data_IF_697955439150
#
_entry.id   IF_697955439150
#
_cell.length_a   1.000
_cell.length_b   1.000
_cell.length_c   1.000
_cell.angle_alpha   90.00
_cell.angle_beta   90.00
_cell.angle_gamma   90.00
#
_symmetry.space_group_name_H-M   'P 1'
#
loop_
_entity.id
_entity.type
_entity.pdbx_description
1 polymer ?
#
# COMPACT_ATOMS: atom_id res chain seq x y z
N UNK A 1 2.42 -8.87 6.72
CA UNK A 1 3.25 -8.52 7.58
C UNK A 1 2.27 -7.75 8.72
N UNK A 2 1.71 -8.47 9.23
CA UNK A 2 1.52 -7.79 10.69
C UNK A 2 1.95 -7.72 12.34
N UNK A 3 2.11 -6.97 12.99
CA UNK A 3 3.12 -6.68 14.09
C UNK A 3 3.15 -8.11 14.69
N UNK A 4 4.50 -8.44 15.13
CA UNK A 4 4.61 -9.91 15.80
C UNK A 4 4.00 -9.14 16.89
N UNK A 5 2.95 -10.39 17.67
CA UNK A 5 2.31 -10.21 18.73
C UNK A 5 3.39 -10.51 20.28
N UNK A 6 4.63 -10.74 20.12
CA UNK A 6 5.09 -10.73 20.79
C UNK A 6 5.91 -9.56 21.56
N UNK A 7 6.07 -8.36 20.36
CA UNK A 7 6.92 -7.19 21.11
C UNK A 7 6.18 -6.84 22.25
N UNK A 8 7.00 -6.74 23.25
CA UNK A 8 6.60 -6.16 24.18
C UNK A 8 5.83 -4.45 24.61
N UNK A 9 5.22 -3.76 24.86
CA UNK A 9 4.61 -2.52 25.06
C UNK A 9 6.02 -1.55 25.47
N UNK A 10 6.54 -0.72 24.33
CA UNK A 10 7.13 -0.11 24.26
C UNK A 10 6.44 1.27 25.47
N UNK A 11 7.62 1.14 26.37
CA UNK A 11 7.37 1.88 27.58
C UNK A 11 7.69 3.21 27.01
N UNK A 12 6.83 4.33 26.61
CA UNK A 12 6.53 5.68 25.79
C UNK A 12 7.17 6.05 27.31
N UNK A 13 8.95 6.58 27.53
CA UNK A 13 9.15 7.46 28.51
C UNK A 13 8.45 9.06 28.01
N UNK A 14 8.33 9.38 28.29
CA UNK A 14 7.65 11.08 29.00
C UNK A 14 8.86 11.60 28.42
N UNK A 15 9.28 12.29 27.31
CA UNK A 15 9.97 13.06 27.40
C UNK A 15 9.53 14.69 27.37
N UNK A 16 9.95 15.51 28.62
CA UNK A 16 9.45 16.80 28.15
C UNK A 16 9.91 17.79 27.17
N UNK A 17 9.17 18.53 26.74
CA UNK A 17 9.22 19.89 25.71
C UNK A 17 10.13 21.11 26.51
N UNK A 18 11.45 20.82 25.57
CA UNK A 18 12.56 21.94 25.28
C UNK A 18 11.49 23.15 24.49
N UNK A 19 11.97 23.74 25.25
CA UNK A 19 11.40 25.32 24.85
C UNK A 19 12.25 25.94 23.74
N UNK A 20 11.48 26.47 22.58
CA UNK A 20 11.25 26.25 21.03
C UNK A 20 11.28 27.76 21.31
N UNK A 21 13.02 28.19 21.06
CA UNK A 21 12.93 29.68 20.81
C UNK A 21 12.48 30.57 19.14
N UNK A 22 12.32 32.05 19.50
CA UNK A 22 12.21 32.98 18.47
C UNK A 22 12.97 32.92 17.09
N UNK A 23 12.23 32.33 16.19
CA UNK A 23 12.82 32.77 14.76
C UNK A 23 12.14 33.99 13.93
N UNK A 24 12.83 35.47 14.29
CA UNK A 24 12.87 36.24 13.47
C UNK A 24 12.66 35.79 11.77
N UNK A 25 11.86 36.62 11.01
CA UNK A 25 11.94 37.12 9.85
C UNK A 25 12.72 37.69 9.14
N UNK A 26 13.87 37.06 8.23
CA UNK A 26 15.14 38.20 7.37
C UNK A 26 14.41 38.70 6.28
N UNK A 27 14.22 39.81 6.05
CA UNK A 27 13.63 40.33 5.19
C UNK A 27 14.72 40.22 3.95
N UNK A 28 14.38 39.62 2.73
CA UNK A 28 15.54 40.16 1.36
C UNK A 28 15.12 41.09 0.34
N UNK A 29 16.27 41.78 0.38
CA UNK A 29 16.02 43.26 -0.67
C UNK A 29 15.70 42.80 -1.64
N UNK A 30 14.82 43.47 -2.92
CA UNK A 30 14.56 43.62 -4.02
C UNK A 30 15.67 44.25 -4.69
N UNK A 31 16.45 43.74 -5.52
CA UNK A 31 17.50 44.91 -6.24
C UNK A 31 17.08 44.57 -7.79
N UNK A 32 15.79 45.86 -7.95
CA UNK A 32 15.82 46.57 -9.28
C UNK A 32 16.92 46.93 -10.15
N UNK A 33 17.10 46.55 -11.35
CA UNK A 33 18.54 46.89 -11.93
C UNK A 33 17.95 47.21 -13.23
N UNK A 34 17.67 48.47 -13.97
CA UNK A 34 17.50 49.40 -15.24
C UNK A 34 18.40 48.68 -16.43
N UNK A 35 17.25 48.51 -17.47
CA UNK A 35 18.06 48.23 -19.20
C UNK A 35 19.02 49.59 -19.35
N UNK A 36 20.03 48.63 -19.85
CA UNK A 36 21.25 49.54 -20.55
C UNK A 36 20.93 49.67 -21.97
N UNK A 37 20.39 49.97 -22.34
CA UNK A 37 20.29 50.62 -24.11
C UNK A 37 21.94 50.61 -24.83
N UNK A 38 22.09 49.83 -25.38
CA UNK A 38 23.25 49.54 -26.32
C UNK A 38 22.81 49.28 -27.98
N UNK A 39 23.75 50.56 -28.75
CA UNK A 39 23.80 50.67 -29.68
C UNK A 39 23.90 49.92 -31.03
N UNK A 40 23.11 49.30 -32.00
CA UNK A 40 23.52 48.43 -33.33
C UNK A 40 24.74 48.86 -34.33
N UNK A 41 26.21 47.77 -33.65
CA UNK A 41 26.98 47.89 -34.40
C UNK A 41 26.79 47.05 -35.75
N UNK A 42 27.10 47.70 -36.75
CA UNK A 42 27.34 46.84 -38.19
C UNK A 42 28.66 46.19 -37.92
N UNK A 43 27.97 44.85 -38.15
CA UNK A 43 29.03 43.99 -38.28
C UNK A 43 29.00 43.05 -39.56
N UNK A 44 30.02 42.31 -40.36
CA UNK A 44 30.39 42.05 -41.71
C UNK A 44 29.16 40.98 -41.59
N UNK A 45 28.58 41.77 -43.10
CA UNK A 45 27.44 40.41 -43.42
C UNK A 45 27.90 39.41 -44.69
N UNK A 46 28.91 38.64 -44.24
CA UNK A 46 29.65 37.52 -44.75
C UNK A 46 29.43 35.89 -43.88
N UNK A 47 29.08 35.95 -42.41
CA UNK A 47 29.41 34.97 -41.87
C UNK A 47 27.91 34.44 -41.42
N UNK A 48 26.80 35.36 -41.69
CA UNK A 48 25.42 34.62 -41.61
C UNK A 48 25.39 33.64 -41.75
N UNK A 49 25.50 33.33 -43.15
CA UNK A 49 25.24 31.81 -44.01
C UNK A 49 25.89 30.69 -43.07
N UNK A 50 27.22 30.64 -42.54
CA UNK A 50 28.06 29.84 -41.79
C UNK A 50 27.47 29.47 -40.58
N UNK A 51 26.88 30.35 -39.96
CA UNK A 51 26.42 30.25 -38.29
C UNK A 51 24.89 29.71 -38.74
N UNK A 52 24.02 29.74 -40.01
CA UNK A 52 22.98 29.14 -40.18
C UNK A 52 23.28 27.75 -40.90
N UNK A 53 23.74 27.30 -41.48
CA UNK A 53 24.35 25.87 -41.69
C UNK A 53 25.11 25.11 -40.57
N UNK A 54 26.16 25.80 -39.96
CA UNK A 54 26.31 24.73 -38.22
C UNK A 54 25.24 24.62 -37.37
N UNK A 55 24.24 25.57 -36.97
CA UNK A 55 23.36 25.59 -36.20
C UNK A 55 22.69 24.67 -36.71
N UNK A 56 21.59 24.41 -38.21
CA UNK A 56 21.17 23.36 -38.91
C UNK A 56 21.59 21.62 -38.24
N UNK A 57 22.99 22.07 -38.43
CA UNK A 57 23.66 20.74 -38.29
C UNK A 57 23.61 20.05 -36.96
N UNK A 58 23.76 21.23 -35.63
CA UNK A 58 23.91 20.80 -34.66
C UNK A 58 22.09 20.23 -33.86
N UNK A 59 21.43 20.89 -34.51
CA UNK A 59 19.55 20.85 -34.11
C UNK A 59 19.43 19.05 -34.80
N UNK A 60 19.44 18.65 -35.86
CA UNK A 60 19.54 18.10 -36.55
C UNK A 60 20.30 16.51 -35.89
N UNK A 61 21.89 16.74 -35.04
CA UNK A 61 22.19 16.06 -34.34
C UNK A 61 21.60 15.31 -33.15
N UNK A 62 21.16 16.92 -32.34
CA UNK A 62 20.77 16.83 -31.69
C UNK A 62 19.20 15.75 -31.59
N UNK A 63 18.54 16.09 -32.21
CA UNK A 63 17.13 15.41 -32.98
C UNK A 63 17.87 14.09 -32.76
N UNK A 64 18.34 13.41 -33.78
CA UNK A 64 18.21 12.10 -34.00
C UNK A 64 19.35 11.37 -32.60
N UNK A 65 20.17 12.18 -31.93
CA UNK A 65 20.58 11.81 -30.50
C UNK A 65 19.52 11.11 -29.82
N UNK A 66 18.33 12.59 -29.51
CA UNK A 66 17.16 11.84 -28.64
C UNK A 66 16.49 11.12 -29.16
N UNK A 67 16.31 11.04 -30.48
CA UNK A 67 14.92 9.73 -30.76
C UNK A 67 15.45 8.52 -31.00
N UNK A 68 17.17 8.18 -30.83
CA UNK A 68 18.12 6.74 -30.26
C UNK A 68 17.95 6.97 -28.81
N UNK A 69 18.29 7.77 -27.65
CA UNK A 69 17.90 7.58 -26.84
C UNK A 69 16.20 7.37 -26.10
N UNK A 70 15.62 8.09 -27.31
CA UNK A 70 14.09 7.83 -26.46
C UNK A 70 13.57 6.23 -27.08
N UNK A 71 14.36 6.02 -28.39
CA UNK A 71 14.10 4.48 -28.77
C UNK A 71 14.78 3.38 -27.99
N UNK A 72 15.78 4.07 -26.95
CA UNK A 72 16.61 2.82 -26.43
C UNK A 72 15.69 2.87 -24.74
N UNK A 73 15.24 3.71 -24.68
CA UNK A 73 14.56 4.20 -23.34
C UNK A 73 13.40 3.67 -23.40
N UNK A 74 12.94 3.25 -24.68
CA UNK A 74 11.27 2.50 -24.84
C UNK A 74 11.62 1.08 -25.18
N UNK A 75 12.74 0.75 -25.94
CA UNK A 75 12.92 -0.38 -25.70
C UNK A 75 13.86 -1.19 -24.83
N UNK A 76 12.59 -1.49 -23.65
CA UNK A 76 12.68 -1.85 -22.30
C UNK A 76 14.55 -2.83 -22.55
N UNK A 77 15.54 -2.59 -22.10
CA UNK A 77 16.56 -3.98 -22.51
C UNK A 77 16.51 -4.67 -21.40
N UNK A 78 15.94 -4.29 -20.22
CA UNK A 78 15.78 -4.88 -18.92
C UNK A 78 14.29 -6.13 -19.09
N UNK A 79 13.58 -5.79 -20.26
CA UNK A 79 12.17 -6.91 -20.00
C UNK A 79 12.38 -8.17 -20.36
N UNK A 80 13.73 -8.48 -20.75
CA UNK A 80 14.75 -10.14 -21.07
C UNK A 80 15.56 -10.26 -19.82
N UNK A 81 16.07 -9.33 -19.31
CA UNK A 81 16.87 -9.28 -18.41
C UNK A 81 16.65 -10.63 -16.83
N UNK A 82 15.39 -10.08 -16.77
CA UNK A 82 14.41 -10.40 -15.75
C UNK A 82 13.72 -11.89 -16.60
N UNK A 83 13.96 -12.35 -17.52
CA UNK A 83 13.43 -13.58 -18.01
C UNK A 83 14.46 -14.69 -16.82
N UNK A 84 13.99 -14.04 -15.69
CA UNK A 84 14.13 -15.12 -14.44
C UNK A 84 14.59 -16.67 -14.43
N UNK A 85 15.38 -17.09 -15.10
CA UNK A 85 15.54 -18.77 -14.88
C UNK A 85 14.93 -19.40 -14.12
N UNK A 86 13.85 -20.29 -14.61
CA UNK A 86 13.27 -21.13 -13.69
C UNK A 86 13.51 -21.23 -12.80
N UNK A 87 12.44 -19.97 -11.54
CA UNK A 87 12.53 -20.59 -10.70
C UNK A 87 11.26 -21.51 -10.07
N UNK A 88 11.83 -22.72 -9.53
CA UNK A 88 11.78 -23.91 -9.07
C UNK A 88 10.67 -23.72 -8.50
N UNK A 89 9.94 -24.04 -8.66
CA UNK A 89 8.23 -23.68 -8.48
C UNK A 89 8.54 -24.58 -6.63
N UNK A 90 7.99 -23.69 -6.17
CA UNK A 90 8.47 -23.82 -4.45
C UNK A 90 7.53 -25.27 -4.37
N UNK A 91 8.00 -26.20 -3.89
CA UNK A 91 7.13 -27.54 -3.40
C UNK A 91 5.91 -26.68 -2.18
N UNK A 92 5.03 -27.56 -2.84
CA UNK A 92 4.20 -26.82 -2.12
C UNK A 92 4.04 -26.89 -1.17
N UNK A 93 4.38 -25.90 0.08
CA UNK A 93 4.14 -26.26 1.57
C UNK A 93 2.58 -26.52 1.84
N UNK A 94 2.86 -26.98 2.80
CA UNK A 94 1.02 -27.40 3.77
C UNK A 94 0.70 -26.21 4.10
N UNK A 95 -0.15 -25.58 2.63
CA UNK A 95 -1.59 -24.59 3.11
C UNK A 95 -2.53 -25.30 4.03
N UNK A 96 -2.79 -24.92 4.79
CA UNK A 96 -3.56 -25.25 5.17
C UNK A 96 -4.93 -24.69 4.43
N UNK A 97 -5.08 -25.59 3.51
CA UNK A 97 -6.41 -25.44 2.51
C UNK A 97 -7.93 -25.44 3.08
N UNK A 98 -8.54 -24.61 2.24
CA UNK A 98 -10.03 -24.64 3.02
C UNK A 98 -10.75 -25.96 2.89
N UNK A 99 -9.32 -27.29 2.06
CA UNK A 99 -10.37 -28.54 2.81
C UNK A 99 -9.81 -28.72 4.30
N UNK A 100 -9.02 -27.95 5.20
CA UNK A 100 -8.89 -28.22 7.46
C UNK A 100 -10.30 -27.20 7.39
N UNK A 101 -11.04 -26.90 6.93
CA UNK A 101 -11.93 -26.27 7.64
C UNK A 101 -12.85 -27.22 8.69
N UNK A 102 -13.19 -27.31 10.12
CA UNK A 102 -14.05 -28.36 10.74
C UNK A 102 -15.36 -28.45 9.98
N UNK A 103 -16.26 -28.95 9.97
CA UNK A 103 -17.06 -29.09 10.23
C UNK A 103 -18.37 -27.96 10.47
N UNK A 104 -18.01 -27.73 11.90
CA UNK A 104 -18.98 -26.53 12.36
C UNK A 104 -18.48 -25.27 11.15
N UNK A 105 -17.59 -25.09 11.23
CA UNK A 105 -16.96 -24.05 10.09
C UNK A 105 -17.88 -24.29 8.73
N UNK A 106 -17.97 -25.32 8.35
CA UNK A 106 -18.74 -25.67 6.94
C UNK A 106 -20.13 -25.78 7.09
N UNK A 107 -20.38 -25.64 8.14
CA UNK A 107 -22.09 -25.83 8.75
C UNK A 107 -22.66 -24.33 9.42
N UNK A 108 -21.45 -23.01 9.20
CA UNK A 108 -21.99 -21.51 9.47
C UNK A 108 -23.65 -21.56 9.11
N UNK A 109 -24.32 -21.27 10.13
CA UNK A 109 -25.08 -20.10 9.46
C UNK A 109 -25.12 -19.03 10.03
N UNK A 110 -25.27 -18.29 9.18
CA UNK A 110 -25.00 -16.18 9.33
C UNK A 110 -25.75 -15.79 10.82
N UNK A 111 -25.66 -14.92 11.86
CA UNK A 111 -26.50 -14.57 12.88
C UNK A 111 -27.76 -13.97 11.97
N UNK A 112 -28.62 -13.58 12.95
CA UNK A 112 -29.57 -13.24 12.48
C UNK A 112 -29.94 -11.20 12.28
N UNK A 113 -28.65 -11.06 12.47
CA UNK A 113 -28.45 -9.63 12.43
C UNK A 113 -26.74 -9.53 11.86
N UNK A 114 -26.65 -8.26 11.28
CA UNK A 114 -25.18 -7.81 10.84
C UNK A 114 -24.77 -7.29 11.97
N UNK A 115 -23.15 -7.26 12.02
CA UNK A 115 -22.49 -6.00 13.09
C UNK A 115 -22.35 -4.80 12.30
N UNK A 116 -22.69 -3.92 13.24
CA UNK A 116 -22.88 -2.60 13.07
C UNK A 116 -21.22 -1.61 12.90
N UNK A 117 -21.31 -1.17 11.86
CA UNK A 117 -20.22 -0.07 10.93
C UNK A 117 -20.05 1.13 11.61
N UNK A 118 -19.00 1.51 12.19
CA UNK A 118 -18.99 2.48 13.20
C UNK A 118 -18.91 3.99 11.50
N UNK A 119 -19.35 5.24 11.18
CA UNK A 119 -18.76 5.99 10.58
C UNK A 119 -17.00 5.90 9.73
N UNK A 120 -16.87 6.96 8.71
CA UNK A 120 -15.75 6.62 8.46
C UNK A 120 -14.80 7.44 9.44
N UNK A 121 -15.23 8.55 9.62
CA UNK A 121 -14.88 9.63 10.82
C UNK A 121 -14.24 8.92 12.03
N UNK A 122 -15.24 7.97 12.44
CA UNK A 122 -15.13 6.96 13.89
C UNK A 122 -13.89 6.19 13.72
N UNK A 123 -13.70 5.64 12.74
CA UNK A 123 -12.76 4.54 11.67
C UNK A 123 -11.60 5.14 12.00
N UNK A 124 -11.80 6.29 11.59
CA UNK A 124 -10.66 7.29 10.65
C UNK A 124 -9.49 7.71 12.38
N UNK A 125 -10.53 8.13 13.32
CA UNK A 125 -10.44 8.13 14.69
C UNK A 125 -9.55 7.74 15.49
N UNK A 126 -10.61 6.05 15.37
CA UNK A 126 -10.01 4.84 16.41
C UNK A 126 -8.40 4.69 15.49
N UNK A 127 -8.02 4.52 14.11
CA UNK A 127 -7.35 4.34 13.33
C UNK A 127 -5.98 4.44 13.73
N UNK A 128 -6.48 6.28 14.02
CA UNK A 128 -5.01 7.60 13.88
C UNK A 128 -4.56 7.40 15.45
N UNK A 129 -5.63 7.17 16.37
CA UNK A 129 -5.21 7.18 18.13
C UNK A 129 -4.81 6.05 18.65
N UNK A 130 -5.11 4.77 17.85
CA UNK A 130 -4.53 3.75 18.40
C UNK A 130 -5.51 3.60 19.46
N UNK A 131 -6.58 3.39 19.77
CA UNK A 131 -7.16 3.51 20.75
C UNK A 131 -8.11 2.02 20.87
N UNK A 132 -8.49 1.19 19.59
CA UNK A 132 -9.05 0.16 19.58
C UNK A 132 -7.48 -0.57 18.62
N UNK A 133 -8.04 -2.08 19.39
CA UNK A 133 -7.38 -3.14 18.78
C UNK A 133 -7.59 -3.29 17.39
N UNK A 134 -6.78 -4.06 16.08
CA UNK A 134 -7.04 -4.73 15.22
C UNK A 134 -8.15 -5.89 15.60
N UNK A 135 -8.73 -6.51 14.71
CA UNK A 135 -9.61 -7.78 14.71
C UNK A 135 -8.89 -9.10 14.58
N UNK A 136 -7.41 -8.70 14.29
CA UNK A 136 -6.52 -10.37 14.21
C UNK A 136 -5.77 -10.46 15.76
N UNK A 137 -6.08 -9.27 16.06
CA UNK A 137 -5.35 -9.21 17.83
C UNK A 137 -5.84 -10.54 18.36
N UNK A 138 -7.24 -10.43 18.44
CA UNK A 138 -8.15 -11.15 19.36
C UNK A 138 -8.34 -12.47 18.93
N UNK A 139 -7.25 -12.75 17.94
CA UNK A 139 -7.29 -14.88 17.07
C UNK A 139 -6.83 -15.22 18.27
N UNK A 140 -7.16 -16.20 19.01
CA UNK A 140 -6.85 -17.44 19.07
C UNK A 140 -5.69 -17.98 18.71
N UNK A 141 -5.86 -18.22 17.54
CA UNK A 141 -5.15 -18.97 16.83
C UNK A 141 -4.79 -18.15 15.21
N UNK A 142 -3.57 -17.82 14.99
CA UNK A 142 -3.52 -17.16 14.07
C UNK A 142 -2.97 -18.11 12.64
N UNK A 143 -2.83 -17.99 11.38
CA UNK A 143 -2.95 -19.13 10.54
C UNK A 143 -0.90 -18.71 9.85
N UNK A 144 -0.66 -20.10 10.15
CA UNK A 144 0.74 -19.99 9.28
C UNK A 144 0.75 -19.41 7.94
N UNK A 145 1.53 -18.23 8.16
CA UNK A 145 1.69 -17.45 6.88
C UNK A 145 3.30 -17.98 5.91
N UNK A 146 3.01 -18.43 5.43
CA UNK A 146 4.14 -18.80 4.62
C UNK A 146 4.91 -16.95 4.47
N UNK A 147 6.09 -16.96 3.91
CA UNK A 147 6.39 -15.13 3.48
C UNK A 147 6.09 -14.58 2.12
N UNK A 148 5.84 -15.55 1.50
CA UNK A 148 4.92 -15.47 -0.24
C UNK A 148 3.17 -16.04 0.21
N UNK A 149 2.27 -15.31 0.27
CA UNK A 149 0.78 -15.57 0.35
C UNK A 149 0.77 -16.22 -1.19
N UNK A 150 -0.40 -17.64 -1.04
CA UNK A 150 -0.15 -18.05 -2.47
C UNK A 150 -1.37 -17.72 -2.97
N UNK A 151 -1.87 -18.00 -4.05
CA UNK A 151 -3.60 -17.43 -4.68
C UNK A 151 -4.23 -19.17 -4.48
N UNK A 152 -5.42 -18.81 -3.74
CA UNK A 152 -6.51 -19.89 -3.46
C UNK A 152 -6.06 -20.09 -2.09
N UNK A 153 -5.03 -19.80 -1.58
CA UNK A 153 -5.20 -20.17 0.08
C UNK A 153 -6.23 -19.02 1.17
N UNK A 154 -6.35 -19.48 1.99
CA UNK A 154 -7.48 -19.40 2.76
C UNK A 154 -6.54 -19.39 4.42
N UNK A 155 -6.50 -18.28 4.45
CA UNK A 155 -6.01 -17.28 5.92
C UNK A 155 -7.04 -17.57 7.29
N UNK A 156 -6.93 -18.59 7.80
CA UNK A 156 -7.96 -18.25 8.93
C UNK A 156 -7.86 -18.33 10.35
N UNK A 157 -8.65 -17.26 10.66
CA UNK A 157 -8.35 -16.79 12.05
C UNK A 157 -9.64 -17.00 13.07
N UNK A 158 -9.30 -17.84 14.03
CA UNK A 158 -10.66 -18.24 14.62
C UNK A 158 -10.40 -16.87 15.89
N UNK A 159 -11.76 -15.92 16.06
CA UNK A 159 -11.60 -14.79 17.19
C UNK A 159 -12.89 -15.19 17.56
N UNK A 160 -12.31 -14.56 19.44
CA UNK A 160 -13.70 -14.80 20.39
C UNK A 160 -14.03 -13.17 21.24
N UNK A 161 -15.20 -12.90 20.68
CA UNK A 161 -15.27 -10.97 21.01
C UNK A 161 -16.49 -11.06 22.09
N UNK A 162 -16.55 -10.28 22.72
CA UNK A 162 -18.28 -9.75 23.81
C UNK A 162 -18.81 -8.93 22.67
N UNK A 163 -20.31 -8.84 22.80
CA UNK A 163 -21.00 -7.76 21.63
C UNK A 163 -20.78 -6.33 21.90
N UNK A 164 -19.65 -6.02 22.98
CA UNK A 164 -19.82 -4.44 22.99
C UNK A 164 -18.06 -4.07 23.02
N UNK A 165 -17.34 -5.57 21.93
CA UNK A 165 -15.91 -5.21 22.16
C UNK A 165 -16.07 -4.65 20.66
N UNK A 166 -15.39 -3.28 20.53
CA UNK A 166 -15.09 -2.80 19.14
C UNK A 166 -13.84 -3.34 18.85
N UNK A 167 -13.88 -3.67 17.34
CA UNK A 167 -12.44 -3.69 16.66
C UNK A 167 -12.03 -3.21 15.00
N UNK A 168 -10.68 -3.02 15.29
CA UNK A 168 -10.57 -2.22 13.43
C UNK A 168 -10.40 -3.65 12.49
N UNK A 169 -11.34 -3.90 11.84
CA UNK A 169 -11.33 -5.05 10.70
C UNK A 169 -10.27 -3.92 9.66
N UNK A 170 -9.12 -4.63 9.36
CA UNK A 170 -7.88 -4.00 8.19
C UNK A 170 -7.33 -4.86 7.77
N UNK A 171 -7.10 -4.35 6.56
CA UNK A 171 -6.11 -5.07 5.44
C UNK A 171 -4.94 -3.93 5.22
N UNK A 172 -3.48 -4.06 5.39
CA UNK A 172 -2.48 -3.43 4.91
C UNK A 172 -1.65 -4.16 3.99
N UNK A 173 -1.42 -3.00 2.84
CA UNK A 173 -0.31 -3.68 1.90
C UNK A 173 0.79 -2.93 1.96
N UNK A 174 2.33 -3.25 1.97
CA UNK A 174 3.26 -2.05 2.00
C UNK A 174 4.08 -2.37 0.68
N UNK A 175 5.13 -1.58 0.35
CA UNK A 175 6.08 -1.64 -0.86
C UNK A 175 7.10 -1.03 -0.39
N UNK A 176 8.54 -0.76 -1.19
CA UNK A 176 9.72 -0.58 -0.65
C UNK A 176 9.65 1.15 -0.87
N UNK A 177 8.36 1.09 -2.11
CA UNK A 177 8.49 2.96 -2.03
C UNK A 177 7.33 3.64 -2.73
N UNK A 178 6.36 4.76 -2.55
CA UNK A 178 5.00 5.12 -2.71
C UNK A 178 4.89 4.95 -4.70
N UNK A 179 5.98 4.83 -4.96
CA UNK A 179 5.57 4.66 -6.71
C UNK A 179 4.85 2.97 -6.57
N UNK A 180 6.10 2.29 -6.36
CA UNK A 180 5.37 0.92 -6.05
C UNK A 180 4.20 0.81 -5.13
N UNK A 181 3.90 1.28 -4.37
CA UNK A 181 2.59 1.13 -3.85
C UNK A 181 1.42 1.74 -4.48
N UNK A 182 1.16 2.40 -5.45
CA UNK A 182 0.39 2.99 -6.24
C UNK A 182 0.00 1.85 -7.49
N UNK A 183 1.38 1.34 -7.56
CA UNK A 183 1.18 0.44 -8.95
C UNK A 183 0.91 -0.76 -8.60
N UNK A 184 1.11 -1.25 -7.21
CA UNK A 184 0.03 -2.15 -6.85
C UNK A 184 -0.94 -2.52 -6.51
N UNK A 185 -1.48 -1.13 -5.79
CA UNK A 185 -2.88 -1.19 -6.08
C UNK A 185 -3.82 -1.00 -7.25
N UNK A 186 -3.12 -0.24 -8.10
CA UNK A 186 -3.68 -0.42 -9.76
C UNK A 186 -4.01 -1.50 -10.06
N UNK A 187 -3.26 -2.91 -9.49
CA UNK A 187 -3.86 -3.88 -10.35
C UNK A 187 -3.90 -5.18 -8.60
N UNK A 188 -4.42 -4.35 -7.72
CA UNK A 188 -5.05 -4.85 -6.43
C UNK A 188 -7.19 -4.79 -6.81
N UNK A 189 -7.51 -5.75 -6.17
CA UNK A 189 -8.48 -5.66 -5.90
C UNK A 189 -8.78 -6.18 -4.48
N UNK A 190 -9.52 -5.11 -3.46
CA UNK A 190 -9.50 -5.32 -1.67
C UNK A 190 -10.86 -5.50 -1.77
N UNK A 191 -11.83 -6.39 -1.06
CA UNK A 191 -13.19 -6.65 -0.84
C UNK A 191 -13.09 -6.96 0.41
N UNK A 192 -14.04 -6.30 1.23
CA UNK A 192 -14.33 -6.41 2.61
C UNK A 192 -15.87 -8.05 2.25
N UNK A 193 -15.90 -8.90 2.79
CA UNK A 193 -17.53 -9.40 3.11
C UNK A 193 -17.74 -9.42 4.67
N UNK A 194 -18.75 -9.44 4.91
CA UNK A 194 -19.59 -9.72 6.19
C UNK A 194 -20.90 -10.61 5.96
N UNK A 195 -20.54 -11.95 6.38
CA UNK A 195 -21.62 -12.93 6.47
C UNK A 195 -22.05 -13.10 4.77
N UNK A 196 -21.26 -13.36 3.98
CA UNK A 196 -21.31 -13.28 2.57
C UNK A 196 -21.44 -12.49 1.59
N UNK A 197 -21.61 -10.94 2.01
CA UNK A 197 -22.13 -10.05 1.67
C UNK A 197 -21.19 -8.57 1.52
N UNK A 198 -20.89 -8.33 -0.06
CA UNK A 198 -20.02 -7.12 0.09
C UNK A 198 -20.21 -6.53 1.39
N UNK A 199 -18.91 -5.50 2.01
CA UNK A 199 -19.43 -4.30 2.69
C UNK A 199 -19.28 -3.15 1.75
N UNK A 200 -20.18 -2.45 1.40
CA UNK A 200 -20.33 -1.24 0.30
C UNK A 200 -20.26 0.06 1.35
N UNK A 201 -19.80 -0.24 2.55
CA UNK A 201 -19.52 1.21 3.29
C UNK A 201 -18.24 1.56 2.75
N UNK A 202 -18.10 2.92 3.41
CA UNK A 202 -16.71 3.64 2.89
C UNK A 202 -15.48 3.14 3.61
N UNK A 203 -14.64 2.71 3.19
CA UNK A 203 -13.58 2.04 4.25
C UNK A 203 -12.63 3.78 4.37
N UNK A 204 -11.84 3.47 5.64
CA UNK A 204 -10.81 4.71 6.10
C UNK A 204 -9.42 4.45 5.09
N UNK A 205 -9.04 4.58 4.46
CA UNK A 205 -7.68 4.35 3.89
C UNK A 205 -6.56 5.44 4.13
N UNK A 206 -5.42 4.89 4.59
CA UNK A 206 -4.51 5.56 4.83
C UNK A 206 -3.17 5.17 4.86
N UNK A 207 -2.17 5.90 4.10
CA UNK A 207 -0.97 5.50 4.30
C UNK A 207 -0.33 6.32 4.72
N UNK A 208 1.39 5.38 5.26
CA UNK A 208 1.93 5.46 6.37
C UNK A 208 2.95 4.95 6.04
N UNK A 209 4.16 5.66 6.33
CA UNK A 209 5.44 5.00 6.49
C UNK A 209 6.14 3.63 7.62
N UNK A 210 6.37 2.99 7.01
CA UNK A 210 6.83 1.79 7.78
C UNK A 210 7.79 2.29 8.39
N UNK A 211 8.07 2.82 9.15
CA UNK A 211 9.00 2.92 10.38
C UNK A 211 10.53 3.28 9.77
N UNK A 212 11.39 2.06 10.29
CA UNK A 212 12.83 2.07 10.26
C UNK A 212 13.47 1.67 8.47
N UNK A 213 12.37 1.12 7.63
CA UNK A 213 12.74 0.68 6.54
C UNK A 213 12.59 1.51 5.25
N UNK A 214 11.95 2.61 5.65
CA UNK A 214 11.72 3.63 4.61
C UNK A 214 10.26 3.34 3.60
N UNK A 215 9.83 2.27 4.17
CA UNK A 215 8.61 1.04 3.43
C UNK A 215 7.45 2.17 3.29
N UNK A 216 6.53 2.11 2.29
CA UNK A 216 5.36 2.65 1.85
C UNK A 216 4.14 2.09 1.99
N UNK A 217 3.45 2.02 3.42
CA UNK A 217 1.97 1.32 3.55
C UNK A 217 0.93 1.81 3.23
N UNK A 218 -0.23 0.95 2.84
CA UNK A 218 -1.81 1.91 2.86
C UNK A 218 -2.22 0.25 3.43
N UNK A 219 -3.40 0.95 4.18
CA UNK A 219 -4.27 -0.25 5.42
C UNK A 219 -5.87 0.85 4.60
N UNK A 220 -6.12 -0.78 4.17
CA UNK A 220 -8.60 -0.12 4.01
C UNK A 220 -8.69 -0.51 5.58
N UNK A 221 -9.34 -0.24 6.30
CA UNK A 221 -9.87 -0.21 7.55
C UNK A 221 -11.32 -0.02 7.70
N UNK A 222 -12.36 -0.81 8.18
CA UNK A 222 -13.13 -0.55 9.01
C UNK A 222 -13.66 -0.79 10.46
N UNK A 223 -14.33 0.25 11.31
CA UNK A 223 -14.06 -0.12 12.52
C UNK A 223 -15.62 -0.69 12.70
N UNK A 224 -15.84 -2.10 13.47
CA UNK A 224 -16.92 -2.74 14.13
C UNK A 224 -17.04 -2.43 15.76
N UNK A 225 -17.96 -2.07 15.66
CA UNK A 225 -19.07 -1.51 17.40
C UNK A 225 -19.33 -2.37 17.92
N UNK A 226 -20.33 -2.89 17.13
CA UNK A 226 -21.75 -4.21 17.76
C UNK A 226 -21.69 -5.26 17.45
N UNK A 227 -21.41 -6.08 17.99
CA UNK A 227 -21.78 -7.43 17.21
C UNK A 227 -22.92 -7.68 18.06
N UNK A 228 -24.20 -9.08 17.07
CA UNK A 228 -24.86 -9.23 17.53
C UNK A 228 -24.45 -11.15 18.05
N UNK A 229 -24.72 -11.62 18.94
CA UNK A 229 -24.57 -12.92 19.26
C UNK A 229 -24.54 -14.00 18.45
N UNK A 230 -23.45 -15.05 18.18
CA UNK A 230 -23.18 -15.83 17.15
C UNK A 230 -21.90 -15.57 16.59
N UNK A 231 -21.98 -16.78 15.31
CA UNK A 231 -20.80 -17.22 15.03
C UNK A 231 -21.13 -15.52 13.22
N UNK A 232 -20.22 -14.59 13.07
CA UNK A 232 -19.98 -14.04 12.17
C UNK A 232 -18.96 -14.73 10.95
N UNK A 233 -18.75 -14.37 9.68
CA UNK A 233 -17.90 -14.89 8.79
C UNK A 233 -17.66 -13.32 8.09
N UNK A 234 -16.23 -13.36 8.33
CA UNK A 234 -15.97 -12.37 7.71
C UNK A 234 -14.65 -12.42 6.87
N UNK A 235 -14.71 -11.74 5.40
CA UNK A 235 -13.68 -12.10 4.94
C UNK A 235 -12.94 -11.37 3.96
N UNK A 236 -12.33 -10.82 4.21
CA UNK A 236 -11.33 -9.93 2.71
C UNK A 236 -10.51 -10.70 1.98
N UNK A 237 -11.28 -10.58 1.08
CA UNK A 237 -10.29 -10.77 -0.46
C UNK A 237 -9.67 -10.14 -1.08
N UNK A 238 -8.42 -10.42 -1.23
CA UNK A 238 -7.19 -9.74 -2.20
C UNK A 238 -7.26 -10.43 -3.61
N UNK A 239 -7.34 -9.73 -4.63
CA UNK A 239 -7.02 -10.20 -5.74
C UNK A 239 -6.00 -9.25 -6.58
N UNK A 240 -4.77 -10.32 -6.56
CA UNK A 240 -3.83 -9.32 -7.60
C UNK A 240 -3.67 -10.14 -9.24
N UNK A 241 -4.51 -8.97 -9.74
CA UNK A 241 -4.49 -9.33 -11.13
C UNK A 241 -3.57 -9.60 -12.29
N UNK A 242 -2.54 -8.93 -11.67
CA UNK A 242 -1.03 -9.55 -12.53
C UNK A 242 -0.46 -10.24 -11.07
N UNK A 243 1.12 -10.81 -11.65
CA UNK A 243 1.94 -10.75 -10.24
C UNK A 243 2.47 -9.41 -10.03
N UNK A 244 2.56 -9.00 -8.64
CA UNK A 244 2.49 -8.14 -8.34
C UNK A 244 3.86 -8.06 -7.09
N UNK A 245 4.77 -7.17 -7.00
CA UNK A 245 6.02 -6.59 -7.15
C UNK A 245 5.80 -5.54 -6.18
N UNK A 246 6.02 -6.02 -4.75
CA UNK A 246 6.44 -4.97 -3.59
C UNK A 246 7.66 -4.13 -3.32
N UNK A 247 8.66 -4.42 -4.05
CA UNK A 247 10.00 -4.09 -4.02
C UNK A 247 11.04 -5.02 -2.98
N UNK A 248 10.34 -5.92 -2.26
CA UNK A 248 10.98 -7.08 -1.28
C UNK A 248 10.69 -7.94 -2.00
N UNK A 249 9.38 -8.66 -2.24
CA UNK A 249 9.22 -9.76 -3.13
C UNK A 249 7.79 -10.20 -4.38
N UNK A 250 7.89 -11.21 -4.78
CA UNK A 250 7.11 -11.13 -6.00
C UNK A 250 6.12 -12.03 -5.86
N UNK A 251 4.73 -11.61 -5.59
CA UNK A 251 3.46 -12.04 -5.03
C UNK A 251 2.55 -12.69 -6.68
N UNK A 252 2.42 -13.98 -6.74
CA UNK A 252 1.65 -14.60 -7.77
C UNK A 252 0.83 -13.89 -8.15
N UNK A 253 0.15 -13.70 -9.31
CA UNK A 253 -1.62 -13.38 -9.63
C UNK A 253 -2.45 -14.51 -9.03
N UNK A 254 -3.71 -13.59 -8.39
CA UNK A 254 -4.93 -14.63 -8.19
C UNK A 254 -5.40 -13.92 -6.58
N UNK A 255 -6.55 -14.60 -6.00
CA UNK A 255 -7.44 -14.31 -4.94
C UNK A 255 -6.49 -15.04 -3.61
N UNK A 256 -6.09 -13.93 -2.58
CA UNK A 256 -6.15 -14.46 -1.46
C UNK A 256 -7.23 -14.01 -0.44
N UNK A 257 -7.24 -14.89 0.19
CA UNK A 257 -8.84 -14.90 1.35
C UNK A 257 -8.05 -14.83 2.81
N UNK A 258 -8.47 -13.58 3.59
CA UNK A 258 -7.75 -13.61 4.59
C UNK A 258 -9.78 -13.78 5.91
N UNK A 259 -9.55 -15.01 6.19
CA UNK A 259 -11.10 -15.57 6.91
C UNK A 259 -11.13 -15.44 8.01
N UNK A 260 -12.01 -14.69 8.97
CA UNK A 260 -12.52 -14.48 10.24
C UNK A 260 -13.68 -15.28 10.64
N UNK A 261 -13.34 -16.16 11.39
CA UNK A 261 -14.96 -16.75 12.35
C UNK A 261 -14.89 -16.46 13.38
N UNK A 262 -15.79 -15.17 13.82
CA UNK A 262 -16.05 -14.23 14.94
C UNK A 262 -16.86 -14.83 15.88
N UNK A 263 -16.61 -15.56 16.87
CA UNK A 263 -17.66 -15.74 17.61
C UNK A 263 -17.91 -14.59 19.24
N UNK A 264 -19.24 -14.33 19.24
CA UNK A 264 -19.84 -13.32 20.05
C UNK A 264 -21.17 -14.25 20.88
N UNK A 265 -20.51 -14.04 22.18
CA UNK A 265 -21.11 -14.82 23.58
C UNK A 265 -22.30 -13.40 24.11
#
# INVERSE_FOLDING_TARGET
>A
MFNDPNDKPFEMTSQEPADVGDNTPVSVESAEMAPATASPARGPRADRALWFTVGGITIAACCVVFVLVFNFLRSDPFANLFAMDDYETPTPFPTVSARDLTATQRAWTPPSAQPTFASVSEARKAAEERTIWPLAYFAERYPDQPDINQPGDVYLYNVFLSADQSALWDYGWCATTQEILEQNFAQMKVEFIVNGKVLRADLVVRDYDRGNDSGRCRDYTALITHWPSGTHHLDVNVTFLIPTDDGWNMYPAGTHTFRYFVNVE
#
